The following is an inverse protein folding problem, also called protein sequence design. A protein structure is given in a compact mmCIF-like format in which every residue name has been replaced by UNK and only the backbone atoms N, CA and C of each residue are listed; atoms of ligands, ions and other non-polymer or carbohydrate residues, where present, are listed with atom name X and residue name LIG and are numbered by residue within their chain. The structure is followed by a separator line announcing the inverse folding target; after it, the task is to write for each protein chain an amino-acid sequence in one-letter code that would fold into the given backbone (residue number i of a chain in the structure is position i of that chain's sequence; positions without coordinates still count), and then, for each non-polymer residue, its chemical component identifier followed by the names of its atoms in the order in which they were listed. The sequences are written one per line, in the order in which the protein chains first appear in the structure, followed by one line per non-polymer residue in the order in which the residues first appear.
data_IF_426120175750
#
_entry.id   IF_426120175750
#
_cell.length_a   1.000
_cell.length_b   1.000
_cell.length_c   1.000
_cell.angle_alpha   90.00
_cell.angle_beta   90.00
_cell.angle_gamma   90.00
#
_symmetry.space_group_name_H-M   'P 1'
#
loop_
_entity.id
_entity.type
_entity.pdbx_description
1 polymer ?
#
# COMPACT_ATOMS: atom_id res chain seq x y z
N UNK A 1 42.46 -7.56 8.33
CA UNK A 1 41.39 -7.25 8.00
C UNK A 1 41.57 -6.33 6.76
N UNK A 2 41.08 -7.21 5.55
CA UNK A 2 40.74 -7.05 4.19
C UNK A 2 39.83 -5.46 4.12
N UNK A 3 40.41 -4.60 2.88
CA UNK A 3 39.31 -3.45 3.26
C UNK A 3 37.84 -3.71 2.19
N UNK A 4 38.16 -5.15 1.54
CA UNK A 4 36.90 -5.56 0.73
C UNK A 4 35.96 -6.38 1.84
N UNK A 5 36.35 -6.60 2.70
CA UNK A 5 35.43 -7.29 3.91
C UNK A 5 35.10 -6.03 4.93
N UNK A 6 35.83 -5.46 4.86
CA UNK A 6 35.34 -4.07 5.78
C UNK A 6 33.92 -3.87 5.12
N UNK A 7 34.26 -3.81 3.41
CA UNK A 7 32.94 -2.89 2.74
C UNK A 7 32.09 -3.66 2.73
N UNK A 8 31.80 -4.89 2.81
CA UNK A 8 31.08 -5.60 2.47
C UNK A 8 30.46 -5.67 4.32
N UNK A 9 31.15 -5.55 5.42
CA UNK A 9 30.29 -5.99 6.99
C UNK A 9 29.73 -4.08 7.07
N UNK A 10 30.27 -3.31 6.34
CA UNK A 10 29.77 -1.89 6.57
C UNK A 10 27.93 -2.11 5.37
N UNK A 11 28.22 -2.15 4.35
CA UNK A 11 26.99 -2.55 3.34
C UNK A 11 26.15 -3.43 3.95
N UNK A 12 26.08 -4.93 5.21
CA UNK A 12 25.76 -5.98 5.50
C UNK A 12 25.25 -5.40 6.77
N UNK A 13 25.60 -4.01 7.91
CA UNK A 13 25.19 -3.34 8.98
C UNK A 13 24.29 -2.73 8.75
N UNK A 14 24.35 -1.76 7.93
CA UNK A 14 23.40 -0.74 7.00
C UNK A 14 21.99 -1.62 6.59
N UNK A 15 22.04 -3.09 6.05
CA UNK A 15 21.04 -3.37 5.54
C UNK A 15 20.23 -4.08 6.65
N UNK A 16 21.22 -4.25 7.37
CA UNK A 16 20.46 -4.87 9.05
C UNK A 16 19.38 -3.86 9.80
N UNK A 17 20.10 -2.89 9.89
CA UNK A 17 19.58 -1.44 10.51
C UNK A 17 18.10 -1.32 9.27
N UNK A 18 18.60 -1.28 7.97
CA UNK A 18 17.27 -1.04 7.42
C UNK A 18 15.98 -2.05 7.30
N UNK A 19 16.47 -3.12 7.52
CA UNK A 19 15.33 -3.93 7.61
C UNK A 19 15.14 -4.63 9.37
N UNK A 20 15.20 -3.71 9.96
CA UNK A 20 15.22 -3.82 11.78
C UNK A 20 15.70 -5.49 12.22
N UNK A 21 17.01 -5.92 11.95
CA UNK A 21 16.91 -6.64 11.73
C UNK A 21 18.63 -6.62 12.73
N UNK A 22 19.05 -8.17 13.30
CA UNK A 22 19.76 -8.12 14.58
C UNK A 22 20.65 -9.43 14.60
N UNK A 23 21.76 -9.68 14.87
CA UNK A 23 23.13 -10.52 14.48
C UNK A 23 23.25 -10.95 15.88
N UNK A 24 22.23 -11.56 17.29
CA UNK A 24 22.10 -11.82 18.66
C UNK A 24 23.90 -12.28 18.93
N UNK A 25 23.88 -12.75 18.17
CA UNK A 25 25.49 -13.29 18.38
C UNK A 25 26.54 -13.69 17.32
N UNK A 26 27.29 -12.84 16.64
CA UNK A 26 27.63 -12.80 15.54
C UNK A 26 29.68 -13.63 16.00
N UNK A 27 29.67 -14.40 17.19
CA UNK A 27 30.74 -15.30 16.95
C UNK A 27 29.83 -16.21 16.06
N UNK A 28 28.94 -16.88 16.58
CA UNK A 28 28.34 -18.00 16.00
C UNK A 28 27.89 -17.77 14.62
N UNK A 29 27.32 -16.63 14.59
CA UNK A 29 27.17 -16.31 13.17
C UNK A 29 28.47 -16.34 12.40
N UNK A 30 29.54 -15.31 12.26
CA UNK A 30 30.89 -15.85 11.19
C UNK A 30 31.23 -17.01 11.76
N UNK A 31 30.79 -17.96 12.53
CA UNK A 31 31.55 -19.31 12.52
C UNK A 31 30.39 -20.62 11.48
N UNK A 32 29.70 -19.87 11.23
CA UNK A 32 28.44 -20.59 10.16
C UNK A 32 29.06 -19.92 9.05
N UNK A 33 29.12 -18.70 8.54
CA UNK A 33 30.21 -18.23 7.28
C UNK A 33 31.65 -19.32 7.35
N UNK A 34 32.42 -19.24 8.24
CA UNK A 34 33.98 -20.10 8.00
C UNK A 34 33.38 -21.54 7.77
N UNK A 35 32.77 -22.12 8.82
CA UNK A 35 32.25 -23.65 8.14
C UNK A 35 31.72 -23.77 6.88
N UNK A 36 31.51 -22.62 6.05
CA UNK A 36 30.25 -22.91 4.71
C UNK A 36 30.56 -21.81 3.59
N UNK A 37 32.37 -21.56 3.96
CA UNK A 37 32.92 -20.52 3.09
C UNK A 37 32.89 -20.63 1.57
N UNK A 38 33.12 -22.62 1.24
CA UNK A 38 32.93 -22.54 -0.09
C UNK A 38 31.49 -23.08 -0.48
N UNK A 39 30.31 -23.23 0.83
CA UNK A 39 29.02 -23.50 -0.18
C UNK A 39 28.67 -22.93 -1.10
N UNK A 40 27.60 -23.33 -2.22
CA UNK A 40 26.71 -22.51 -2.99
C UNK A 40 25.34 -21.82 -1.52
N UNK A 41 24.94 -20.44 -2.38
CA UNK A 41 23.86 -19.82 -1.59
C UNK A 41 23.34 -20.38 -0.86
N UNK A 42 22.25 -21.46 -1.33
CA UNK A 42 21.39 -22.29 -1.08
C UNK A 42 21.37 -23.43 -0.09
N UNK A 43 23.34 -23.41 0.19
CA UNK A 43 23.57 -24.39 1.15
C UNK A 43 24.04 -23.22 2.45
N UNK A 44 24.53 -22.34 2.20
CA UNK A 44 24.64 -21.60 3.09
C UNK A 44 23.69 -20.82 3.83
N UNK A 45 22.20 -20.41 3.13
CA UNK A 45 21.20 -19.76 3.33
C UNK A 45 20.79 -21.04 4.43
N UNK A 46 20.22 -22.29 3.79
CA UNK A 46 20.07 -23.62 5.24
C UNK A 46 20.88 -23.91 6.48
N UNK A 47 22.06 -23.85 5.89
CA UNK A 47 22.81 -23.58 7.58
C UNK A 47 22.41 -22.47 8.53
N UNK A 48 22.37 -20.90 7.91
CA UNK A 48 21.90 -19.99 8.49
C UNK A 48 20.22 -19.99 9.31
N UNK A 49 19.33 -20.66 8.78
CA UNK A 49 18.40 -21.33 9.06
C UNK A 49 18.64 -21.99 10.20
N UNK A 50 19.29 -22.87 10.34
CA UNK A 50 19.18 -23.96 10.89
C UNK A 50 19.90 -23.53 12.59
N UNK A 51 20.85 -22.27 11.99
CA UNK A 51 21.22 -22.01 13.27
C UNK A 51 20.17 -20.27 14.13
N UNK A 52 19.48 -20.33 13.05
CA UNK A 52 18.58 -19.13 13.92
C UNK A 52 18.78 -18.07 13.02
N UNK A 53 19.73 -17.81 12.09
CA UNK A 53 19.68 -16.35 11.25
C UNK A 53 19.31 -16.43 9.74
N UNK A 54 18.26 -17.08 9.69
CA UNK A 54 17.81 -16.81 8.32
C UNK A 54 17.58 -15.71 7.76
N UNK A 55 17.53 -14.95 8.33
CA UNK A 55 16.98 -13.01 7.94
C UNK A 55 18.13 -12.51 7.58
N UNK A 56 19.35 -12.59 8.53
CA UNK A 56 20.40 -11.87 8.34
C UNK A 56 21.50 -12.54 7.61
N UNK A 57 21.60 -14.19 7.40
CA UNK A 57 22.00 -14.71 6.63
C UNK A 57 21.74 -14.64 5.02
N UNK A 58 20.30 -14.58 5.06
CA UNK A 58 19.41 -13.60 3.14
C UNK A 58 20.13 -12.84 2.92
N UNK A 59 20.13 -11.38 4.15
CA UNK A 59 20.77 -10.04 3.66
C UNK A 59 22.29 -10.29 3.21
N UNK A 60 23.18 -11.23 4.13
CA UNK A 60 25.08 -11.19 3.76
C UNK A 60 25.13 -11.82 2.58
N UNK A 61 23.83 -12.99 2.25
CA UNK A 61 24.46 -13.64 0.66
C UNK A 61 23.86 -12.23 -0.56
N UNK A 62 22.77 -11.64 0.20
CA UNK A 62 22.36 -10.56 -0.87
C UNK A 62 23.47 -9.81 -1.26
N UNK A 63 23.92 -9.38 0.18
CA UNK A 63 25.12 -8.14 -0.41
C UNK A 63 26.35 -8.89 -1.22
N UNK A 64 26.75 -10.02 -1.19
CA UNK A 64 27.61 -10.84 -1.99
C UNK A 64 27.07 -10.69 -3.26
N UNK A 65 26.11 -11.47 -3.48
CA UNK A 65 25.96 -11.53 -5.06
C UNK A 65 25.74 -10.58 -5.60
N UNK A 66 24.99 -8.74 -5.22
CA UNK A 66 24.94 -7.90 -5.46
C UNK A 66 26.72 -7.39 -5.76
N UNK A 67 27.62 -7.45 -5.15
CA UNK A 67 28.76 -6.75 -5.10
C UNK A 67 29.73 -7.61 -6.56
N UNK A 68 28.85 -8.76 -6.92
CA UNK A 68 29.52 -9.83 -8.19
C UNK A 68 30.65 -10.58 -7.64
N UNK A 69 31.37 -10.13 -6.25
CA UNK A 69 32.38 -11.19 -5.94
C UNK A 69 32.04 -12.24 -5.20
N UNK A 70 32.29 -13.04 -6.04
CA UNK A 70 31.86 -14.79 -5.22
C UNK A 70 32.67 -15.04 -4.47
N UNK A 71 34.00 -14.63 -4.16
CA UNK A 71 34.96 -15.11 -3.51
C UNK A 71 35.12 -14.21 -2.29
N UNK A 72 34.08 -12.80 -1.86
CA UNK A 72 34.01 -12.39 -0.71
C UNK A 72 33.57 -13.08 0.76
N UNK A 73 32.97 -14.19 0.85
CA UNK A 73 32.55 -14.93 1.41
C UNK A 73 34.09 -15.92 2.09
N UNK A 74 34.76 -16.16 0.80
CA UNK A 74 35.98 -17.07 0.77
C UNK A 74 36.91 -15.94 1.84
N UNK A 75 37.15 -14.73 1.52
CA UNK A 75 37.67 -13.75 1.98
C UNK A 75 37.35 -13.26 3.74
N UNK A 76 35.84 -13.18 3.91
CA UNK A 76 35.36 -13.14 5.01
C UNK A 76 35.71 -14.24 5.97
N UNK A 77 35.45 -15.60 5.61
CA UNK A 77 36.22 -16.78 6.55
C UNK A 77 37.96 -16.97 6.70
N UNK A 78 38.73 -15.86 5.80
CA UNK A 78 39.70 -16.36 6.13
C UNK A 78 40.02 -15.19 6.98
N UNK A 79 39.44 -14.61 7.41
CA UNK A 79 39.99 -13.42 8.65
C UNK A 79 39.99 -13.99 9.85
N UNK A 80 40.36 -13.50 10.84
CA UNK A 80 39.86 -14.37 12.77
C UNK A 80 38.49 -13.77 13.13
N UNK A 81 38.21 -15.00 13.43
CA UNK A 81 37.08 -14.47 14.35
C UNK A 81 36.91 -13.68 15.66
N UNK A 82 38.71 -13.42 16.12
CA UNK A 82 39.32 -12.40 16.75
C UNK A 82 38.77 -11.12 16.33
N UNK A 83 39.18 -11.10 14.93
CA UNK A 83 39.02 -9.94 14.18
C UNK A 83 37.35 -9.18 13.83
N UNK A 84 37.43 -10.04 12.90
CA UNK A 84 35.56 -10.20 12.78
C UNK A 84 35.02 -9.69 13.72
N UNK A 85 34.74 -10.17 14.67
CA UNK A 85 33.36 -10.03 15.42
C UNK A 85 33.41 -8.54 16.49
N UNK A 86 34.57 -7.95 17.02
CA UNK A 86 34.98 -7.02 17.56
C UNK A 86 34.29 -6.15 16.33
N UNK A 87 35.15 -5.99 14.90
CA UNK A 87 34.66 -4.82 14.20
C UNK A 87 33.29 -5.01 13.49
N UNK A 88 32.80 -6.25 12.96
CA UNK A 88 31.50 -6.14 13.09
C UNK A 88 30.86 -5.57 14.35
N UNK A 89 30.69 -5.91 15.31
CA UNK A 89 29.93 -5.39 16.61
C UNK A 89 30.12 -3.42 16.75
N UNK A 90 31.50 -3.16 16.12
CA UNK A 90 31.57 -1.53 16.26
C UNK A 90 31.00 -0.97 14.97
N UNK A 91 30.95 -2.14 13.49
CA UNK A 91 30.14 -1.27 12.47
C UNK A 91 28.72 -1.26 12.84
N UNK A 92 28.04 -2.70 13.38
CA UNK A 92 26.92 -2.76 13.71
C UNK A 92 26.20 -1.81 15.09
N UNK A 93 26.70 -1.23 16.11
CA UNK A 93 26.85 -0.33 17.43
C UNK A 93 26.73 0.72 16.31
N UNK A 94 28.13 1.52 15.06
CA UNK A 94 28.09 2.70 14.53
C UNK A 94 26.69 2.68 13.60
N UNK A 95 26.14 1.48 12.90
CA UNK A 95 25.34 1.58 12.04
C UNK A 95 23.73 2.00 12.42
N UNK A 96 23.89 1.02 14.19
CA UNK A 96 22.63 1.28 14.81
C UNK A 96 22.48 2.89 15.67
N UNK A 97 23.99 3.23 16.03
CA UNK A 97 24.29 4.66 16.14
C UNK A 97 23.94 5.48 15.46
N UNK A 98 24.05 5.22 14.29
CA UNK A 98 24.10 5.98 13.42
C UNK A 98 22.32 6.58 12.64
N UNK A 99 21.07 5.12 12.73
CA UNK A 99 19.88 4.83 12.91
C UNK A 99 19.37 5.38 13.60
N UNK A 100 19.91 5.27 15.10
CA UNK A 100 19.60 5.84 16.56
C UNK A 100 19.63 7.66 16.59
N UNK A 101 21.06 7.65 15.99
CA UNK A 101 21.34 9.13 15.70
C UNK A 101 20.20 9.80 14.37
N UNK A 102 19.68 8.73 13.78
CA UNK A 102 18.47 9.33 12.51
C UNK A 102 17.28 9.80 13.70
N UNK A 103 17.66 8.89 14.82
CA UNK A 103 15.72 8.86 15.09
C UNK A 103 15.75 10.44 16.60
N UNK A 104 17.71 9.84 17.19
CA UNK A 104 17.57 11.14 18.10
C UNK A 104 18.04 12.61 17.86
N UNK A 105 19.32 12.30 17.07
CA UNK A 105 19.94 13.65 16.60
C UNK A 105 19.80 14.13 14.69
N UNK A 106 19.13 13.59 13.87
CA UNK A 106 18.81 13.89 12.73
C UNK A 106 17.62 14.45 12.43
N UNK A 107 16.94 14.04 13.64
CA UNK A 107 14.82 14.61 13.49
C UNK A 107 15.31 16.00 13.98
N UNK A 108 15.83 16.61 14.52
CA UNK A 108 16.14 18.24 15.23
C UNK A 108 17.32 19.21 14.70
N UNK A 109 18.25 18.67 13.51
CA UNK A 109 19.19 20.06 13.19
C UNK A 109 19.14 19.86 11.61
N UNK A 110 18.94 18.56 11.29
CA UNK A 110 18.95 18.81 9.67
C UNK A 110 17.16 18.68 9.31
N UNK A 111 16.19 18.30 9.39
CA UNK A 111 14.62 18.55 9.59
C UNK A 111 14.36 20.21 10.05
N UNK A 112 14.80 20.65 11.09
CA UNK A 112 14.79 22.14 11.60
C UNK A 112 15.75 23.03 10.88
N UNK A 113 16.70 22.40 10.43
CA UNK A 113 17.41 23.54 9.03
C UNK A 113 16.57 23.18 7.57
N UNK A 114 16.02 21.99 7.10
CA UNK A 114 14.96 22.11 5.72
C UNK A 114 14.05 23.04 6.17
N UNK A 115 12.93 22.46 7.24
CA UNK A 115 12.37 23.67 7.75
C UNK A 115 12.60 24.54 7.64
N UNK A 116 13.35 25.21 8.30
CA UNK A 116 13.72 26.70 8.25
C UNK A 116 14.06 27.03 6.76
N UNK A 117 14.93 26.04 6.17
CA UNK A 117 15.04 26.34 4.79
C UNK A 117 13.65 26.43 3.64
N UNK A 118 12.76 26.10 4.05
CA UNK A 118 11.28 26.06 3.51
C UNK A 118 10.74 27.11 3.80
N UNK A 119 10.67 27.20 5.36
CA UNK A 119 9.88 29.01 5.13
C UNK A 119 10.79 29.99 5.05
N UNK A 120 11.71 29.70 4.67
CA UNK A 120 12.78 31.11 4.12
C UNK A 120 12.69 31.59 3.13
N UNK A 121 12.43 30.29 2.30
CA UNK A 121 11.93 30.68 1.04
C UNK A 121 10.81 30.72 0.20
N UNK A 122 10.24 30.09 1.01
CA UNK A 122 8.26 29.79 0.40
C UNK A 122 7.37 30.61 1.30
N UNK A 123 7.77 30.68 3.28
CA UNK A 123 6.66 31.07 4.34
C UNK A 123 6.30 32.58 3.78
N UNK A 124 7.38 33.25 2.62
CA UNK A 124 6.44 34.89 2.47
C UNK A 124 5.83 34.92 1.61
N UNK A 125 5.70 33.81 0.52
CA UNK A 125 4.67 34.01 -0.30
C UNK A 125 3.37 33.14 0.19
N UNK A 126 2.93 33.25 1.80
CA UNK A 126 2.15 33.05 2.58
C UNK A 126 1.10 34.11 3.44
N UNK A 127 1.85 35.51 2.73
CA UNK A 127 1.01 36.77 2.81
C UNK A 127 -0.05 36.81 2.13
N UNK A 128 -0.03 35.64 0.78
CA UNK A 128 -1.41 35.86 -0.35
C UNK A 128 -2.50 35.08 0.16
N UNK A 129 -2.11 34.32 1.21
CA UNK A 129 -3.59 33.15 2.01
C UNK A 129 -4.45 34.57 2.85
N UNK A 130 -5.56 33.74 2.33
CA UNK A 130 -7.11 34.41 3.17
C UNK A 130 -6.95 33.70 4.69
N UNK A 131 -6.58 33.26 4.91
CA UNK A 131 -6.76 32.73 6.40
C UNK A 131 -8.07 32.03 6.67
N UNK A 132 -8.54 31.52 5.41
CA UNK A 132 -10.03 30.80 5.23
C UNK A 132 -9.59 29.20 5.50
N UNK A 133 -10.97 28.70 5.87
CA UNK A 133 -10.86 27.05 5.74
C UNK A 133 -10.99 26.58 3.62
N UNK A 134 -11.73 27.42 3.35
CA UNK A 134 -11.99 27.47 2.00
C UNK A 134 -10.50 27.06 0.94
N UNK A 135 -9.46 28.17 1.39
CA UNK A 135 -8.59 28.42 0.64
C UNK A 135 -7.28 27.32 1.21
N UNK A 136 -7.04 26.77 2.58
CA UNK A 136 -6.45 25.93 3.49
C UNK A 136 -5.72 24.92 2.05
N UNK A 137 -6.48 24.33 2.09
CA UNK A 137 -6.21 22.66 1.01
C UNK A 137 -4.95 22.96 0.03
N UNK A 138 -5.75 24.19 -0.99
CA UNK A 138 -4.86 24.94 -1.66
C UNK A 138 -3.38 25.02 -1.47
N UNK A 139 -3.49 26.11 -0.25
CA UNK A 139 -2.29 26.59 -0.04
C UNK A 139 -1.41 25.82 0.64
N UNK A 140 -1.75 24.70 1.19
CA UNK A 140 -1.27 23.12 1.98
C UNK A 140 -0.50 22.69 0.59
N UNK A 141 -1.05 22.59 -0.12
CA UNK A 141 -1.03 21.98 -1.33
C UNK A 141 0.47 22.38 -2.35
N UNK A 142 0.00 23.54 -2.26
CA UNK A 142 1.18 24.23 -3.18
C UNK A 142 2.33 24.25 -2.35
N UNK A 143 2.22 24.24 -0.79
CA UNK A 143 3.58 24.55 -0.58
C UNK A 143 4.61 23.29 -0.11
N UNK A 144 3.78 22.22 -0.30
CA UNK A 144 4.20 20.40 -0.82
C UNK A 144 4.74 20.62 -1.88
N UNK A 145 3.78 20.88 -2.98
CA UNK A 145 4.12 20.71 -4.71
C UNK A 145 5.96 22.03 -4.88
N UNK A 146 6.25 23.08 -4.49
CA UNK A 146 6.88 23.89 -4.18
C UNK A 146 8.17 23.46 -3.65
N UNK A 147 7.85 22.90 -2.28
CA UNK A 147 9.04 22.34 -1.68
C UNK A 147 9.68 21.11 -2.28
N UNK A 148 8.83 19.82 -2.65
CA UNK A 148 9.07 19.00 -3.43
C UNK A 148 9.67 18.90 -4.93
N UNK A 149 9.47 20.27 -5.68
CA UNK A 149 10.13 20.52 -6.64
C UNK A 149 11.15 21.10 -6.66
N UNK A 150 11.65 21.58 -5.02
CA UNK A 150 13.49 21.57 -5.10
C UNK A 150 13.96 20.80 -4.35
N UNK A 151 13.42 19.76 -3.39
CA UNK A 151 14.06 18.72 -2.88
C UNK A 151 13.05 17.80 -2.28
N UNK A 152 13.16 17.02 -2.64
CA UNK A 152 11.90 15.34 -1.76
C UNK A 152 11.97 15.47 -0.50
N UNK A 153 13.03 15.67 0.45
CA UNK A 153 13.12 15.94 1.46
C UNK A 153 12.35 17.11 2.16
N UNK A 154 13.02 18.28 1.14
CA UNK A 154 11.64 19.13 2.23
C UNK A 154 10.18 18.92 1.75
N UNK A 155 9.80 18.28 0.94
CA UNK A 155 7.98 17.79 1.17
C UNK A 155 8.40 17.10 2.39
N UNK A 156 8.80 15.82 2.53
CA UNK A 156 8.69 15.19 3.82
C UNK A 156 8.90 16.10 5.50
N UNK A 157 9.70 16.97 5.34
CA UNK A 157 9.78 17.78 6.17
C UNK A 157 8.32 18.52 6.52
N UNK A 158 7.64 19.33 5.37
CA UNK A 158 6.98 20.29 4.96
C UNK A 158 5.74 19.20 5.32
N UNK A 159 5.30 18.26 4.90
CA UNK A 159 4.32 17.28 5.57
C UNK A 159 4.12 17.04 6.62
N UNK A 160 4.78 16.56 7.38
CA UNK A 160 5.01 16.97 9.08
C UNK A 160 4.68 17.85 9.63
N UNK A 161 4.97 18.82 9.23
CA UNK A 161 4.93 20.30 10.09
C UNK A 161 3.30 20.74 9.73
N UNK A 162 2.71 20.55 8.49
CA UNK A 162 1.63 21.30 8.30
C UNK A 162 0.00 20.24 8.00
N UNK A 163 0.89 18.58 7.89
CA UNK A 163 -0.05 17.92 7.53
C UNK A 163 -1.52 17.61 8.75
N UNK A 164 -0.87 17.65 10.19
CA UNK A 164 -0.93 17.87 11.25
C UNK A 164 -2.28 19.47 11.32
N UNK A 165 -2.03 19.96 10.74
CA UNK A 165 -2.73 21.08 10.92
C UNK A 165 -4.38 21.03 10.42
N UNK A 166 -4.82 20.08 9.18
CA UNK A 166 -5.57 19.74 8.83
C UNK A 166 -6.62 19.66 9.90
N UNK A 167 -6.16 19.01 11.20
CA UNK A 167 -7.21 18.89 12.07
C UNK A 167 -7.77 19.75 13.16
N UNK A 168 -6.59 21.42 12.88
CA UNK A 168 -6.96 22.19 13.90
C UNK A 168 -8.38 23.28 13.04
N UNK A 169 -9.27 24.17 13.91
CA UNK A 169 -9.41 24.84 13.10
C UNK A 169 -8.85 26.32 12.43
N UNK A 170 -9.31 27.16 11.68
CA UNK A 170 -8.44 28.26 11.11
C UNK A 170 -7.72 29.35 12.03
N UNK A 171 -8.49 29.33 13.19
CA UNK A 171 -7.50 30.28 14.48
C UNK A 171 -6.13 29.79 15.02
N UNK A 172 -6.62 28.54 15.12
CA UNK A 172 -5.45 27.25 15.95
C UNK A 172 -4.43 27.80 14.60
N UNK A 173 -4.91 26.83 13.60
CA UNK A 173 -3.96 26.74 12.50
C UNK A 173 -2.74 28.06 12.45
N UNK A 174 -3.77 29.30 11.94
CA UNK A 174 -2.98 30.87 11.73
C UNK A 174 -2.23 31.04 13.20
N UNK A 175 -2.24 30.71 13.99
CA UNK A 175 -1.48 30.78 15.37
C UNK A 175 -0.34 30.05 15.34
N UNK A 176 -0.33 28.66 15.14
CA UNK A 176 0.84 27.68 14.59
C UNK A 176 1.38 28.13 13.63
N UNK A 177 0.60 28.01 12.31
CA UNK A 177 1.29 29.30 11.22
C UNK A 177 2.57 29.85 11.78
N UNK A 178 2.44 31.04 12.45
CA UNK A 178 3.03 31.86 13.12
C UNK A 178 4.13 31.07 13.72
N UNK A 179 3.88 30.36 14.43
CA UNK A 179 5.11 29.74 15.59
C UNK A 179 5.65 29.42 14.83
N UNK A 180 5.68 28.77 12.90
CA UNK A 180 6.37 27.92 12.28
C UNK A 180 7.13 28.85 11.59
N UNK A 181 6.62 30.72 11.70
CA UNK A 181 7.75 31.00 11.01
C UNK A 181 6.77 31.65 9.52
N UNK A 182 5.81 31.48 9.14
CA UNK A 182 5.07 31.94 7.71
C UNK A 182 4.97 33.46 8.29
N UNK A 183 4.91 34.10 6.96
CA UNK A 183 4.32 35.70 6.96
C UNK A 183 2.90 35.63 6.88
N UNK A 184 1.75 35.33 7.67
CA UNK A 184 0.50 35.04 7.50
C UNK A 184 0.38 36.55 8.07
N UNK A 185 0.93 37.72 7.57
CA UNK A 185 0.25 39.01 7.84
C UNK A 185 -0.82 39.97 7.20
N UNK A 186 -1.36 39.43 6.49
CA UNK A 186 -2.10 39.58 5.31
C UNK A 186 -3.76 38.72 5.95
N UNK A 187 -3.77 38.49 6.43
CA UNK A 187 -5.05 37.88 7.10
C UNK A 187 -5.33 38.97 7.71
N UNK A 188 -6.26 39.81 7.51
CA UNK A 188 -7.14 40.53 8.59
C UNK A 188 -8.18 40.03 9.48
N UNK A 189 -7.62 40.43 10.25
CA UNK A 189 -9.01 39.59 11.74
C UNK A 189 -9.93 40.27 11.80
N UNK A 190 -11.17 38.96 10.94
CA UNK A 190 -11.96 38.89 10.58
C UNK A 190 -12.47 38.54 11.88
N UNK A 191 -13.36 39.44 13.13
CA UNK A 191 -13.85 38.97 13.98
C UNK A 191 -14.94 37.36 13.74
N UNK A 192 -14.96 36.99 14.58
CA UNK A 192 -15.67 35.68 14.47
C UNK A 192 -17.35 36.11 13.44
N UNK A 193 -17.27 35.97 12.35
CA UNK A 193 -18.41 35.93 12.18
C UNK A 193 -19.54 34.70 12.37
N UNK A 194 -20.61 34.61 12.96
CA UNK A 194 -21.29 33.69 13.25
C UNK A 194 -21.30 32.61 12.27
N UNK A 195 -21.20 31.53 12.70
CA UNK A 195 -20.79 30.54 11.88
C UNK A 195 -22.06 30.21 11.03
N UNK A 196 -22.62 30.18 9.94
CA UNK A 196 -23.44 29.38 9.38
C UNK A 196 -23.54 27.86 9.64
N UNK A 197 -24.11 27.68 10.32
CA UNK A 197 -23.93 25.65 10.94
C UNK A 197 -23.08 25.22 9.47
N UNK A 198 -22.20 24.48 9.96
CA UNK A 198 -21.62 23.80 8.83
C UNK A 198 -22.51 22.48 8.40
N UNK A 199 -22.94 22.16 7.15
CA UNK A 199 -23.17 21.54 6.04
C UNK A 199 -23.38 20.49 6.65
N UNK A 200 -24.56 19.59 6.92
CA UNK A 200 -24.22 18.19 7.60
C UNK A 200 -23.28 17.36 6.77
N UNK A 201 -22.65 16.58 6.63
CA UNK A 201 -21.61 15.93 6.46
C UNK A 201 -22.45 14.83 5.61
N UNK A 202 -23.86 14.48 5.84
CA UNK A 202 -24.75 13.42 5.77
C UNK A 202 -25.15 14.24 4.10
N UNK A 203 -25.09 15.57 4.21
CA UNK A 203 -25.68 16.22 2.84
C UNK A 203 -25.00 16.39 2.17
N UNK A 204 -23.63 16.67 2.54
CA UNK A 204 -22.20 16.67 1.75
C UNK A 204 -22.01 15.68 1.08
N UNK A 205 -21.79 14.36 1.73
CA UNK A 205 -21.93 12.79 1.24
C UNK A 205 -23.18 12.64 0.04
N UNK A 206 -24.17 12.97 0.51
CA UNK A 206 -25.17 12.49 -0.16
C UNK A 206 -25.48 13.65 -1.75
N UNK A 207 -25.12 14.93 -1.93
CA UNK A 207 -24.77 15.64 -2.69
C UNK A 207 -23.55 15.25 -3.77
N UNK A 208 -22.54 14.42 -2.86
CA UNK A 208 -21.38 14.18 -3.97
C UNK A 208 -21.80 12.86 -4.59
N UNK A 209 -22.75 11.99 -3.99
CA UNK A 209 -23.38 10.64 -4.69
C UNK A 209 -24.76 11.22 -5.82
N UNK A 210 -25.44 12.11 -5.30
CA UNK A 210 -26.34 12.67 -6.21
C UNK A 210 -25.62 12.95 -7.55
N UNK A 211 -24.42 13.89 -7.80
CA UNK A 211 -24.07 14.70 -8.74
C UNK A 211 -22.99 13.74 -9.50
N UNK A 212 -22.15 12.88 -8.70
CA UNK A 212 -21.26 12.34 -9.45
C UNK A 212 -21.36 10.15 -9.63
N UNK A 213 -22.57 10.03 -8.58
CA UNK A 213 -22.75 8.54 -8.75
C UNK A 213 -23.35 8.19 -9.30
N UNK A 214 -23.65 8.76 -10.60
CA UNK A 214 -24.02 8.02 -11.55
C UNK A 214 -23.34 7.73 -12.83
N UNK A 215 -21.70 8.05 -12.75
CA UNK A 215 -20.71 8.61 -13.42
C UNK A 215 -19.91 7.31 -13.22
N UNK A 216 -20.57 6.56 -12.19
CA UNK A 216 -19.90 5.10 -11.82
C UNK A 216 -20.49 3.89 -12.59
N UNK A 217 -21.02 4.12 -13.17
CA UNK A 217 -22.21 3.48 -14.44
C UNK A 217 -21.13 2.70 -15.18
N UNK A 218 -19.90 3.60 -15.56
CA UNK A 218 -19.01 3.35 -16.58
C UNK A 218 -17.64 2.47 -16.04
N UNK A 219 -17.61 2.04 -14.41
CA UNK A 219 -16.75 1.36 -13.97
C UNK A 219 -16.90 0.31 -14.22
N UNK A 220 -16.27 -0.60 -14.62
CA UNK A 220 -16.30 -2.25 -15.23
C UNK A 220 -16.18 -3.21 -13.80
N UNK A 221 -16.18 -2.63 -12.99
CA UNK A 221 -16.45 -2.73 -11.31
C UNK A 221 -14.82 -4.38 -11.00
N UNK A 222 -13.70 -4.38 -12.13
CA UNK A 222 -12.50 -4.68 -11.42
C UNK A 222 -11.63 -4.57 -11.02
N UNK A 223 -10.37 -4.93 -10.08
CA UNK A 223 -9.68 -4.41 -9.77
C UNK A 223 -8.77 -3.68 -10.07
N UNK A 224 -8.66 -4.07 -11.76
CA UNK A 224 -7.70 -3.10 -12.20
C UNK A 224 -8.02 -2.05 -12.31
N UNK A 225 -9.09 -1.37 -12.75
CA UNK A 225 -9.61 0.09 -12.79
C UNK A 225 -9.94 0.66 -11.29
N UNK A 226 -10.12 -0.17 -10.42
CA UNK A 226 -10.67 0.48 -9.73
C UNK A 226 -9.70 1.66 -8.83
N UNK A 227 -8.53 1.68 -8.77
CA UNK A 227 -7.84 2.81 -8.77
C UNK A 227 -8.07 4.30 -9.99
N UNK A 228 -8.25 3.89 -10.76
CA UNK A 228 -8.60 5.14 -12.16
C UNK A 228 -9.86 5.64 -11.44
N UNK A 229 -10.68 5.14 -11.25
CA UNK A 229 -12.42 5.56 -10.69
C UNK A 229 -12.54 6.13 -9.35
N UNK A 230 -12.12 5.80 -8.42
CA UNK A 230 -11.67 5.88 -6.93
C UNK A 230 -10.82 7.24 -7.07
N UNK A 231 -9.73 7.49 -7.65
CA UNK A 231 -8.73 8.70 -8.27
C UNK A 231 -9.55 9.96 -8.87
N UNK A 232 -10.31 9.71 -9.48
CA UNK A 232 -11.14 10.17 -10.58
C UNK A 232 -12.30 10.72 -9.99
N UNK A 233 -12.63 10.08 -8.81
CA UNK A 233 -13.87 10.41 -7.85
C UNK A 233 -13.40 11.67 -6.33
N UNK A 234 -12.32 11.31 -6.27
CA UNK A 234 -11.52 12.23 -5.49
C UNK A 234 -10.82 13.47 -6.20
N UNK A 235 -10.58 13.53 -7.29
CA UNK A 235 -10.07 14.76 -8.14
C UNK A 235 -11.62 15.34 -8.34
N UNK A 236 -12.74 14.92 -8.38
CA UNK A 236 -13.97 15.61 -8.75
C UNK A 236 -14.42 16.44 -7.63
N UNK A 237 -15.07 15.13 -6.60
CA UNK A 237 -15.04 15.96 -5.65
C UNK A 237 -14.34 17.16 -4.66
N UNK A 238 -13.20 17.26 -5.06
CA UNK A 238 -11.99 18.43 -4.35
C UNK A 238 -12.32 19.64 -5.83
N UNK A 239 -12.92 19.17 -6.52
CA UNK A 239 -12.87 20.60 -7.61
C UNK A 239 -13.81 20.61 -7.25
N UNK A 240 -15.13 20.74 -6.27
CA UNK A 240 -16.07 21.14 -6.45
C UNK A 240 -16.40 21.53 -5.25
N UNK A 241 -15.67 21.35 -4.26
CA UNK A 241 -15.77 21.17 -2.43
C UNK A 241 -14.27 20.65 -1.79
N UNK A 242 -13.44 20.99 -1.39
CA UNK A 242 -12.63 20.56 -1.01
C UNK A 242 -12.95 19.61 0.54
N UNK A 243 -13.96 19.79 0.76
CA UNK A 243 -14.74 18.95 2.10
C UNK A 243 -15.53 18.20 1.62
N UNK A 244 -16.13 18.14 0.53
CA UNK A 244 -16.52 17.29 -0.29
C UNK A 244 -15.25 15.39 -0.10
N UNK A 245 -13.93 16.46 -0.67
CA UNK A 245 -13.15 15.13 -1.16
C UNK A 245 -12.36 14.71 0.38
N UNK A 246 -12.78 15.27 1.40
CA UNK A 246 -12.43 14.75 2.57
C UNK A 246 -13.38 13.60 3.51
N UNK A 247 -14.65 14.04 2.84
CA UNK A 247 -15.82 13.13 3.15
C UNK A 247 -15.73 11.93 2.11
N UNK A 248 -15.38 12.15 0.80
CA UNK A 248 -15.32 11.16 0.07
C UNK A 248 -14.12 10.00 -0.24
N UNK A 249 -12.89 10.87 0.85
CA UNK A 249 -11.46 10.09 1.03
C UNK A 249 -12.05 9.05 2.53
N UNK A 250 -12.80 9.42 3.25
CA UNK A 250 -13.04 8.84 4.46
C UNK A 250 -14.27 7.50 4.05
N UNK A 251 -15.09 7.59 3.32
CA UNK A 251 -15.89 6.59 2.75
C UNK A 251 -15.37 5.26 1.77
N UNK A 252 -14.29 6.40 0.96
CA UNK A 252 -14.21 5.25 -0.20
C UNK A 252 -12.58 4.51 -0.01
N UNK A 253 -11.61 5.20 1.11
CA UNK A 253 -10.21 4.44 0.98
C UNK A 253 -10.54 3.61 1.93
N UNK A 254 -11.76 3.20 3.06
CA UNK A 254 -11.43 1.91 3.56
C UNK A 254 -11.86 0.51 2.50
N UNK A 255 -12.24 1.08 1.42
CA UNK A 255 -12.65 -0.20 0.34
C UNK A 255 -11.30 -0.39 -0.51
N UNK A 256 -10.43 0.45 -0.10
CA UNK A 256 -9.28 -0.25 -1.14
C UNK A 256 -9.03 -1.61 -0.47
N UNK A 257 -9.60 -2.11 0.68
CA UNK A 257 -8.74 -2.94 1.03
C UNK A 257 -9.81 -4.31 0.88
N UNK A 258 -10.97 -4.53 0.51
CA UNK A 258 -11.95 -5.04 0.31
C UNK A 258 -11.73 -5.81 -0.99
N UNK A 259 -12.57 -7.07 -1.25
CA UNK A 259 -12.27 -7.27 -2.60
C UNK A 259 -13.60 -6.67 -3.46
N UNK A 260 -13.32 -6.71 -4.73
CA UNK A 260 -14.00 -6.28 -5.91
C UNK A 260 -15.97 -6.21 -5.70
N UNK A 261 -16.12 -7.54 -5.24
CA UNK A 261 -17.86 -7.80 -5.18
C UNK A 261 -18.30 -7.44 -3.73
N UNK A 262 -17.43 -7.24 -2.94
CA UNK A 262 -17.38 -6.39 -1.57
C UNK A 262 -17.83 -4.77 -1.27
N UNK A 263 -17.00 -4.39 -2.72
CA UNK A 263 -16.27 -2.87 -2.95
C UNK A 263 -17.81 -2.31 -3.65
N UNK A 264 -18.25 -3.56 -4.72
CA UNK A 264 -19.61 -3.13 -5.22
C UNK A 264 -21.00 -3.26 -4.56
N UNK A 265 -20.61 -4.08 -3.77
CA UNK A 265 -22.02 -4.11 -2.80
C UNK A 265 -21.82 -2.80 -1.41
N UNK A 266 -21.09 -2.37 -1.22
CA UNK A 266 -21.03 -1.09 -0.15
C UNK A 266 -21.17 -0.41 -1.32
N UNK A 267 -21.21 0.27 -2.37
CA UNK A 267 -21.02 1.47 -3.03
C UNK A 267 -22.54 1.19 -3.81
N UNK A 268 -23.12 -0.01 -3.82
CA UNK A 268 -24.53 0.24 -4.12
C UNK A 268 -25.28 0.89 -2.69
N UNK A 269 -24.88 0.45 -1.44
CA UNK A 269 -25.35 1.17 0.04
C UNK A 269 -25.25 2.43 0.22
N UNK A 270 -24.04 2.83 -0.37
CA UNK A 270 -23.45 4.62 -1.05
C UNK A 270 -25.28 5.11 -1.48
N UNK A 271 -25.50 4.22 -2.50
CA UNK A 271 -26.15 4.96 -3.38
C UNK A 271 -25.71 5.31 -4.88
N UNK A 272 -24.43 4.67 -5.20
CA UNK A 272 -24.01 4.78 -6.44
C UNK A 272 -24.46 3.88 -7.44
N UNK A 273 -24.83 4.59 -8.73
CA UNK A 273 -24.96 3.05 -9.61
C UNK A 273 -23.70 3.03 -10.45
N UNK A 274 -23.87 1.10 -10.05
CA UNK A 274 -22.61 0.72 -10.49
C UNK A 274 -23.20 -0.99 -11.14
N UNK A 275 -24.29 -0.91 -12.02
CA UNK A 275 -24.75 -1.39 -13.25
C UNK A 275 -24.05 -1.52 -14.18
N UNK A 276 -23.12 -0.84 -14.55
CA UNK A 276 -21.45 -1.10 -15.72
C UNK A 276 -21.10 -2.67 -14.54
N UNK A 277 -20.64 -2.85 -13.55
CA UNK A 277 -20.27 -4.06 -12.86
C UNK A 277 -20.86 -5.22 -13.16
N UNK A 278 -22.22 -5.52 -13.59
CA UNK A 278 -22.60 -6.67 -13.58
C UNK A 278 -21.89 -7.91 -14.60
N UNK A 279 -20.71 -7.28 -14.79
CA UNK A 279 -20.06 -8.25 -16.21
C UNK A 279 -18.81 -8.72 -15.23
N UNK A 280 -18.15 -7.99 -14.09
CA UNK A 280 -17.29 -8.34 -13.17
C UNK A 280 -17.74 -9.09 -11.57
N UNK A 281 -18.69 -9.10 -11.27
CA UNK A 281 -19.36 -9.43 -9.94
C UNK A 281 -19.41 -11.13 -10.00
N UNK A 282 -19.50 -11.55 -11.42
CA UNK A 282 -19.92 -13.03 -11.88
C UNK A 282 -21.21 -13.45 -11.51
N UNK A 283 -22.06 -12.41 -10.69
CA UNK A 283 -23.50 -12.38 -10.37
C UNK A 283 -23.89 -12.99 -11.97
N UNK A 284 -24.06 -13.90 -12.74
CA UNK A 284 -24.88 -14.47 -14.27
C UNK A 284 -26.25 -13.52 -13.83
N UNK A 285 -26.44 -13.05 -15.00
CA UNK A 285 -27.67 -12.65 -15.01
C UNK A 285 -28.59 -13.77 -15.12
N UNK A 286 -30.17 -13.14 -14.67
CA UNK A 286 -31.26 -14.29 -15.28
C UNK A 286 -31.36 -15.17 -16.51
N UNK A 287 -30.83 -14.29 -17.75
CA UNK A 287 -30.71 -14.82 -19.05
C UNK A 287 -29.46 -15.69 -19.02
N UNK A 288 -28.15 -15.05 -18.46
CA UNK A 288 -26.77 -16.13 -18.63
C UNK A 288 -27.20 -17.24 -17.32
N UNK A 289 -27.99 -17.55 -15.94
CA UNK A 289 -28.25 -18.02 -15.49
C UNK A 289 -28.82 -19.47 -16.32
N UNK A 290 -29.41 -19.08 -17.00
CA UNK A 290 -30.68 -19.89 -17.86
C UNK A 290 -29.87 -20.63 -19.27
N UNK A 291 -29.09 -19.57 -19.49
CA UNK A 291 -28.29 -20.43 -20.44
C UNK A 291 -26.72 -21.52 -20.21
N UNK A 292 -26.70 -21.23 -18.82
CA UNK A 292 -25.43 -21.63 -18.56
C UNK A 292 -26.30 -23.08 -18.38
N UNK A 293 -27.86 -23.20 -17.43
CA UNK A 293 -28.51 -24.08 -17.46
C UNK A 293 -28.71 -25.05 -18.45
N UNK A 294 -29.15 -24.67 -19.83
CA UNK A 294 -29.30 -24.92 -20.76
C UNK A 294 -27.90 -26.14 -20.92
N UNK A 295 -26.79 -25.29 -21.20
CA UNK A 295 -25.47 -25.96 -21.61
C UNK A 295 -24.85 -26.96 -20.73
N UNK A 296 -25.40 -26.70 -19.08
CA UNK A 296 -25.10 -27.66 -18.42
C UNK A 296 -26.18 -28.95 -18.80
N UNK A 297 -27.52 -28.65 -18.67
CA UNK A 297 -28.02 -29.73 -19.42
C UNK A 297 -27.56 -30.45 -20.65
N UNK A 298 -27.22 -29.76 -21.44
CA UNK A 298 -27.20 -30.32 -22.74
C UNK A 298 -25.85 -31.20 -22.57
N UNK A 299 -24.25 -30.69 -21.89
CA UNK A 299 -23.16 -31.35 -21.56
C UNK A 299 -23.91 -32.43 -20.71
N UNK A 300 -24.42 -32.33 -19.44
CA UNK A 300 -24.67 -33.75 -18.84
C UNK A 300 -25.65 -34.82 -19.87
N UNK A 301 -26.50 -34.09 -20.67
CA UNK A 301 -27.50 -35.52 -21.62
C UNK A 301 -26.08 -36.38 -22.79
N UNK A 302 -25.19 -35.37 -23.38
CA UNK A 302 -24.10 -35.69 -23.96
C UNK A 302 -22.71 -37.02 -23.16
N UNK A 303 -22.47 -36.26 -22.10
CA UNK A 303 -21.50 -37.10 -21.34
C UNK A 303 -21.76 -38.15 -20.53
N UNK A 304 -22.96 -37.98 -20.17
CA UNK A 304 -23.51 -39.30 -19.28
C UNK A 304 -23.90 -40.42 -20.11
N UNK A 305 -23.72 -41.87 -19.89
CA UNK A 305 -24.18 -42.98 -20.41
C UNK A 305 -25.99 -42.75 -20.41
N UNK A 306 -26.55 -43.88 -21.25
CA UNK A 306 -27.85 -43.44 -21.55
C UNK A 306 -28.54 -43.78 -19.86
N UNK A 307 -29.38 -43.32 -19.27
CA UNK A 307 -29.79 -43.43 -18.20
C UNK A 307 -29.50 -42.47 -17.10
N UNK A 308 -28.34 -42.38 -16.53
CA UNK A 308 -27.40 -41.52 -15.81
C UNK A 308 -28.02 -40.37 -15.83
N UNK A 309 -28.40 -39.24 -17.10
CA UNK A 309 -29.18 -38.25 -16.88
C UNK A 309 -29.82 -37.72 -16.21
N UNK A 310 -31.18 -39.14 -16.05
CA UNK A 310 -32.65 -38.56 -15.28
C UNK A 310 -32.09 -38.10 -13.55
N UNK A 311 -30.71 -38.38 -13.23
CA UNK A 311 -30.76 -38.23 -11.92
C UNK A 311 -29.79 -37.11 -11.45
N UNK A 312 -29.80 -36.35 -12.56
CA UNK A 312 -28.99 -34.77 -12.32
C UNK A 312 -30.00 -33.76 -11.98
N UNK A 313 -30.64 -33.70 -11.08
CA UNK A 313 -31.74 -32.95 -11.01
C UNK A 313 -31.52 -31.25 -11.21
N UNK A 314 -32.24 -30.35 -11.29
CA UNK A 314 -31.68 -29.11 -11.41
C UNK A 314 -31.32 -28.50 -10.39
N UNK A 315 -32.08 -28.82 -8.83
CA UNK A 315 -31.35 -28.67 -7.73
C UNK A 315 -29.70 -29.47 -7.58
N UNK A 316 -29.30 -30.08 -8.14
CA UNK A 316 -27.98 -30.34 -8.07
C UNK A 316 -27.12 -29.93 -9.61
N UNK A 317 -27.38 -29.18 -10.05
CA UNK A 317 -27.31 -27.91 -11.18
C UNK A 317 -27.14 -26.94 -10.42
N UNK A 318 -28.41 -26.10 -10.03
CA UNK A 318 -28.69 -24.58 -9.24
C UNK A 318 -27.18 -24.88 -7.90
N UNK A 319 -27.22 -26.33 -6.98
CA UNK A 319 -25.80 -26.38 -6.22
C UNK A 319 -24.77 -26.34 -6.57
N UNK A 320 -24.41 -27.17 -8.23
CA UNK A 320 -23.09 -27.02 -8.82
C UNK A 320 -22.49 -25.23 -8.99
N UNK A 321 -23.62 -24.33 -9.70
CA UNK A 321 -23.48 -23.22 -9.56
C UNK A 321 -23.38 -22.00 -8.29
N UNK A 322 -23.66 -22.47 -7.67
CA UNK A 322 -23.37 -21.95 -6.31
C UNK A 322 -22.12 -22.80 -5.46
N UNK A 323 -21.99 -23.69 -5.52
CA UNK A 323 -20.37 -24.01 -5.13
C UNK A 323 -19.49 -23.43 -5.97
N UNK A 324 -19.60 -23.42 -7.44
CA UNK A 324 -18.72 -22.68 -7.72
C UNK A 324 -18.94 -21.75 -8.63
N UNK A 325 -18.87 -20.45 -7.98
CA UNK A 325 -19.21 -19.38 -8.70
C UNK A 325 -18.09 -18.80 -9.82
N UNK A 326 -16.84 -19.24 -9.85
CA UNK A 326 -15.91 -19.14 -11.08
C UNK A 326 -16.59 -20.17 -12.17
N UNK A 327 -17.55 -20.63 -11.79
CA UNK A 327 -17.79 -22.11 -13.47
C UNK A 327 -18.55 -20.85 -14.33
N UNK A 328 -18.91 -20.00 -14.06
CA UNK A 328 -19.43 -18.89 -14.68
C UNK A 328 -18.85 -18.38 -16.05
N UNK A 329 -17.23 -17.89 -15.68
CA UNK A 329 -16.01 -17.70 -16.16
C UNK A 329 -15.67 -18.57 -17.00
N UNK A 330 -15.87 -20.18 -17.31
CA UNK A 330 -15.35 -21.36 -17.69
C UNK A 330 -15.52 -21.19 -19.23
N UNK A 331 -14.59 -21.68 -20.11
CA UNK A 331 -15.15 -22.33 -21.20
C UNK A 331 -15.87 -23.25 -21.01
N UNK A 332 -16.91 -23.86 -22.16
CA UNK A 332 -17.41 -25.54 -21.97
C UNK A 332 -16.75 -26.39 -22.19
N UNK A 333 -15.64 -26.22 -22.27
CA UNK A 333 -14.19 -27.61 -22.18
C UNK A 333 -13.78 -27.79 -20.61
N UNK A 334 -13.74 -26.42 -20.05
CA UNK A 334 -13.50 -26.60 -19.14
C UNK A 334 -14.53 -26.80 -18.15
N UNK A 335 -15.99 -26.34 -18.34
CA UNK A 335 -17.14 -26.91 -17.95
C UNK A 335 -17.28 -28.65 -17.96
N UNK A 336 -17.28 -28.42 -19.12
CA UNK A 336 -17.12 -30.46 -19.12
C UNK A 336 -16.34 -31.21 -18.41
N UNK A 337 -15.40 -30.69 -18.15
CA UNK A 337 -14.19 -31.15 -17.21
C UNK A 337 -14.50 -31.18 -16.02
N UNK A 338 -15.01 -30.00 -15.26
CA UNK A 338 -15.47 -29.65 -13.94
C UNK A 338 -16.21 -31.08 -13.98
N UNK A 339 -17.73 -30.44 -14.47
CA UNK A 339 -18.78 -31.68 -14.43
C UNK A 339 -18.26 -33.19 -14.30
N UNK A 340 -17.67 -33.24 -15.42
CA UNK A 340 -17.05 -35.25 -15.61
C UNK A 340 -16.32 -35.32 -13.97
N UNK A 341 -15.38 -34.50 -13.58
CA UNK A 341 -14.46 -35.12 -12.04
C UNK A 341 -15.57 -35.00 -10.93
N UNK A 342 -16.86 -34.06 -10.79
CA UNK A 342 -17.92 -33.85 -10.20
C UNK A 342 -18.68 -34.91 -10.00
N UNK A 343 -18.90 -35.98 -11.01
CA UNK A 343 -19.76 -36.55 -10.90
C UNK A 343 -18.75 -38.54 -11.05
N UNK A 344 -17.44 -38.36 -11.33
CA UNK A 344 -16.71 -39.34 -10.91
C UNK A 344 -16.43 -39.39 -9.66
N UNK A 345 -16.48 -38.09 -8.89
CA UNK A 345 -15.98 -38.45 -7.60
C UNK A 345 -17.40 -37.99 -6.58
N UNK A 346 -18.73 -38.16 -7.14
CA UNK A 346 -19.84 -38.65 -6.76
C UNK A 346 -20.29 -40.14 -6.51
N UNK A 347 -19.48 -40.62 -7.40
CA UNK A 347 -19.85 -42.01 -8.53
C UNK A 347 -18.35 -43.17 -7.79
N UNK A 348 -17.76 -42.55 -7.30
CA UNK A 348 -15.89 -43.64 -7.14
C UNK A 348 -16.59 -43.73 -5.31
#
# INVERSE_FOLDING_TARGET
MDSQVTELLVEFTTRLTEWNEEVDDPERFFAVVHANADAEAAELQSAFDREGFGRAGEVLITCVDETGQSDLLGKVAGESLDELVPEFKQLDEAARSAGDASEEVAGSSGEAELWQQAVDQFGPQWVNWDGTEETWAQYRDWFYQVTNAVNPDLYAVAYQHLDPLNADDPATRIAKLKEFGFDVSGIQATAPEAAAAPPDEAELWQQAVDQFGPQWVNWDGTEETWGQYRDWFYQVTNTVNPDLYAIAYQHLDPLNADDPATRIAKLKEFGFDVSGTESATGLLDEEKVAELHQEVSTIVEEALPDGAAQYVTRERIDALVSEFPEAANLDPDQLRAVIKDAWELANA
#
